data_IF_961500953348
#
_entry.id   IF_961500953348
#
_cell.length_a   1.000
_cell.length_b   1.000
_cell.length_c   1.000
_cell.angle_alpha   90.00
_cell.angle_beta   90.00
_cell.angle_gamma   90.00
#
_symmetry.space_group_name_H-M   'P 1'
#
loop_
_entity.id
_entity.type
_entity.pdbx_description
1 polymer ?
#
# COMPACT_ATOMS: atom_id res chain seq x y z
N UNK A 1 -25.72 -55.79 -30.28
CA UNK A 1 -24.97 -55.29 -29.72
C UNK A 1 -25.46 -54.12 -28.36
N UNK A 2 -25.87 -53.93 -27.82
CA UNK A 2 -26.10 -52.38 -27.22
C UNK A 2 -25.01 -51.68 -26.99
N UNK A 3 -24.86 -50.32 -26.78
CA UNK A 3 -25.40 -49.48 -25.79
C UNK A 3 -26.02 -48.52 -25.96
N UNK A 4 -27.20 -48.12 -25.63
CA UNK A 4 -27.74 -46.74 -25.34
C UNK A 4 -27.42 -46.24 -24.40
N UNK A 5 -26.26 -44.44 -24.11
CA UNK A 5 -27.01 -43.30 -23.25
C UNK A 5 -26.52 -42.02 -24.09
N UNK A 6 -27.67 -41.58 -23.87
CA UNK A 6 -28.26 -40.46 -23.25
C UNK A 6 -27.27 -39.44 -22.63
N UNK A 7 -26.56 -38.47 -23.51
CA UNK A 7 -26.14 -37.26 -22.54
C UNK A 7 -26.96 -36.72 -21.93
N UNK A 8 -27.04 -36.25 -20.24
CA UNK A 8 -28.18 -35.76 -19.24
C UNK A 8 -27.38 -34.49 -19.66
N UNK A 9 -28.62 -33.21 -19.71
CA UNK A 9 -27.45 -32.01 -19.13
C UNK A 9 -27.65 -31.35 -17.60
N UNK A 10 -26.37 -30.73 -17.64
CA UNK A 10 -26.27 -30.73 -15.65
C UNK A 10 -27.15 -29.11 -15.61
N UNK A 11 -27.32 -29.04 -14.86
CA UNK A 11 -28.64 -28.59 -13.93
C UNK A 11 -27.67 -27.31 -13.71
N UNK A 12 -28.79 -26.03 -13.88
CA UNK A 12 -28.28 -24.33 -12.93
C UNK A 12 -28.71 -24.94 -11.66
N UNK A 13 -27.16 -24.35 -10.79
CA UNK A 13 -27.81 -24.22 -9.65
C UNK A 13 -26.96 -23.01 -9.08
N UNK A 14 -27.20 -22.03 -8.82
CA UNK A 14 -26.74 -20.63 -8.46
C UNK A 14 -26.49 -21.14 -6.85
N UNK A 15 -25.22 -20.42 -6.33
CA UNK A 15 -24.83 -19.68 -5.11
C UNK A 15 -24.49 -18.04 -4.99
N UNK A 16 -25.78 -17.79 -4.69
CA UNK A 16 -25.44 -16.64 -4.18
C UNK A 16 -24.90 -16.70 -2.81
N UNK A 17 -23.45 -16.38 -2.29
CA UNK A 17 -23.10 -16.09 -1.04
C UNK A 17 -22.60 -14.46 -1.21
N UNK A 18 -23.34 -13.87 -0.61
CA UNK A 18 -23.19 -12.69 -0.22
C UNK A 18 -22.07 -12.46 0.97
N UNK A 19 -20.80 -11.63 0.40
CA UNK A 19 -19.57 -11.44 0.89
C UNK A 19 -19.73 -10.81 2.33
N UNK A 20 -20.24 -11.14 3.66
CA UNK A 20 -20.03 -10.80 4.77
C UNK A 20 -18.51 -9.63 4.51
N UNK A 21 -18.83 -8.45 4.84
CA UNK A 21 -17.23 -7.37 5.30
C UNK A 21 -17.18 -7.78 6.18
N UNK A 22 -16.16 -8.36 7.04
CA UNK A 22 -15.61 -8.43 8.11
C UNK A 22 -14.87 -7.17 8.52
N UNK A 23 -15.89 -6.26 8.74
CA UNK A 23 -15.02 -4.90 9.59
C UNK A 23 -14.48 -5.33 10.65
N UNK A 24 -13.11 -4.94 10.43
CA UNK A 24 -12.01 -5.11 11.70
C UNK A 24 -11.92 -3.81 12.42
N UNK A 25 -12.30 -3.78 13.64
CA UNK A 25 -12.56 -3.05 14.55
C UNK A 25 -11.04 -2.60 15.01
N UNK A 26 -10.55 -1.09 14.53
CA UNK A 26 -9.31 -1.17 15.26
C UNK A 26 -9.58 0.24 16.39
N UNK A 27 -9.62 -0.47 17.81
CA UNK A 27 -10.50 0.05 18.64
C UNK A 27 -8.83 0.75 19.06
N UNK A 28 -9.25 1.99 19.49
CA UNK A 28 -8.21 2.85 20.02
C UNK A 28 -8.40 2.50 21.56
N UNK A 29 -7.46 1.53 21.67
CA UNK A 29 -7.21 1.36 23.59
C UNK A 29 -5.37 1.86 23.99
N UNK A 30 -5.50 3.04 24.50
CA UNK A 30 -4.09 2.99 25.48
C UNK A 30 -2.95 2.64 25.08
N UNK A 31 -2.18 3.39 24.50
CA UNK A 31 -0.81 2.87 25.17
C UNK A 31 0.32 3.68 26.88
N UNK A 32 -0.48 2.47 27.15
CA UNK A 32 0.73 2.50 29.01
C UNK A 32 1.70 2.73 29.03
N UNK A 33 2.28 3.86 29.93
CA UNK A 33 3.76 4.45 30.28
C UNK A 33 4.81 2.71 30.05
N UNK A 34 5.84 2.56 29.26
CA UNK A 34 7.18 2.07 29.51
C UNK A 34 8.11 3.31 29.91
N UNK A 35 8.90 2.57 30.72
CA UNK A 35 9.77 3.46 31.20
C UNK A 35 10.80 3.60 30.22
N UNK A 36 11.84 4.63 30.71
CA UNK A 36 12.94 5.23 29.80
C UNK A 36 14.16 4.36 29.56
N UNK A 37 14.57 3.95 28.75
CA UNK A 37 16.36 2.96 28.38
C UNK A 37 16.52 4.25 27.83
N UNK A 38 17.41 5.06 27.89
CA UNK A 38 18.25 5.80 26.60
C UNK A 38 19.23 5.22 25.31
N UNK A 39 18.76 5.00 24.24
CA UNK A 39 19.09 5.51 23.12
C UNK A 39 19.35 4.31 22.27
N UNK A 40 17.90 5.31 21.05
CA UNK A 40 17.28 4.31 19.91
C UNK A 40 16.60 5.72 19.34
N UNK A 41 16.66 6.60 19.08
CA UNK A 41 16.22 7.46 18.07
C UNK A 41 15.60 7.38 17.14
N UNK A 42 16.34 6.30 16.19
CA UNK A 42 15.53 6.12 14.96
C UNK A 42 14.59 4.79 14.63
N UNK A 43 14.71 3.88 16.25
CA UNK A 43 14.05 2.98 16.31
C UNK A 43 12.41 3.98 16.62
N UNK A 44 12.59 4.96 17.63
CA UNK A 44 11.22 5.89 18.04
C UNK A 44 10.44 6.23 16.69
N UNK A 45 10.88 6.84 15.83
CA UNK A 45 11.00 7.36 14.09
C UNK A 45 10.06 6.18 13.28
N UNK A 46 11.04 5.74 13.51
CA UNK A 46 10.27 4.27 12.30
C UNK A 46 8.99 3.50 12.83
N UNK A 47 9.56 2.84 14.66
CA UNK A 47 8.59 1.94 14.90
C UNK A 47 9.41 0.66 14.83
N UNK A 48 10.62 0.77 13.72
CA UNK A 48 11.63 -0.81 13.42
C UNK A 48 12.30 -0.55 15.00
N UNK A 49 12.72 -2.02 15.41
CA UNK A 49 13.96 -1.99 15.55
C UNK A 49 15.21 -1.95 14.85
N UNK A 50 16.57 -2.12 15.56
CA UNK A 50 17.23 -2.03 14.58
C UNK A 50 17.84 -3.80 13.99
N UNK A 51 17.10 -4.78 14.58
CA UNK A 51 16.85 -6.30 13.74
C UNK A 51 16.15 -6.58 12.61
N UNK A 52 15.02 -5.44 12.98
CA UNK A 52 13.92 -5.68 12.09
C UNK A 52 14.40 -5.14 11.14
N UNK A 53 15.38 -3.98 11.33
CA UNK A 53 15.95 -3.00 9.59
C UNK A 53 16.65 -3.91 9.16
N UNK A 54 17.56 -5.00 9.58
CA UNK A 54 18.39 -5.62 9.08
C UNK A 54 17.78 -6.99 8.80
N UNK A 55 16.76 -7.44 9.15
CA UNK A 55 15.83 -8.37 8.80
C UNK A 55 15.09 -8.17 7.48
N UNK A 56 14.87 -6.79 7.42
CA UNK A 56 14.04 -6.40 5.61
C UNK A 56 15.22 -5.95 4.80
N UNK A 57 16.50 -5.51 5.07
CA UNK A 57 17.14 -5.50 4.49
C UNK A 57 17.49 -6.94 3.83
N UNK A 58 18.13 -7.64 4.90
CA UNK A 58 18.48 -9.08 4.32
C UNK A 58 17.97 -10.21 3.67
N UNK A 59 15.96 -9.97 4.28
CA UNK A 59 14.77 -10.46 3.48
C UNK A 59 15.05 -10.02 1.90
N UNK A 60 15.15 -8.38 2.00
CA UNK A 60 14.85 -7.94 0.61
C UNK A 60 16.04 -8.29 -0.37
N UNK A 61 17.48 -8.26 -0.20
CA UNK A 61 18.47 -8.78 -1.10
C UNK A 61 18.27 -10.36 -1.32
N UNK A 62 17.45 -11.30 -0.77
CA UNK A 62 17.19 -12.18 -1.06
C UNK A 62 16.26 -12.18 -2.02
N UNK A 63 15.82 -11.57 -2.42
CA UNK A 63 14.56 -11.34 -4.05
C UNK A 63 15.26 -11.02 -4.73
N UNK A 64 15.23 -11.62 -6.30
CA UNK A 64 15.41 -11.28 -7.00
C UNK A 64 14.39 -10.04 -7.98
N UNK A 65 15.37 -9.54 -8.87
CA UNK A 65 14.56 -8.23 -9.47
C UNK A 65 13.20 -8.28 -10.10
N UNK A 66 13.57 -9.92 -10.36
CA UNK A 66 11.65 -10.21 -10.81
C UNK A 66 10.83 -10.58 -10.14
N UNK A 67 11.10 -10.81 -8.67
CA UNK A 67 10.33 -11.40 -7.69
C UNK A 67 9.98 -10.14 -7.22
N UNK A 68 10.65 -8.91 -7.41
CA UNK A 68 10.48 -7.46 -6.38
C UNK A 68 9.27 -7.35 -7.76
N UNK A 69 9.58 -6.93 -8.97
CA UNK A 69 8.81 -6.42 -10.01
C UNK A 69 7.52 -6.86 -10.22
N UNK A 70 7.21 -8.64 -10.02
CA UNK A 70 6.39 -9.28 -9.88
C UNK A 70 5.35 -8.79 -8.70
N UNK A 71 5.58 -8.68 -7.59
CA UNK A 71 5.44 -8.56 -5.95
C UNK A 71 5.02 -7.16 -6.49
N UNK A 72 5.29 -5.94 -7.03
CA UNK A 72 4.74 -4.57 -7.04
C UNK A 72 3.99 -4.62 -8.21
N UNK A 73 3.57 -5.01 -9.12
CA UNK A 73 2.61 -5.51 -9.97
C UNK A 73 1.45 -5.96 -9.38
N UNK A 74 1.86 -7.39 -8.62
CA UNK A 74 0.48 -7.98 -7.97
C UNK A 74 0.04 -7.25 -6.64
N UNK A 75 0.95 -6.57 -5.96
CA UNK A 75 0.36 -5.05 -4.98
C UNK A 75 -0.51 -3.97 -5.60
N UNK A 76 0.05 -3.29 -7.03
CA UNK A 76 -0.77 -2.63 -7.60
C UNK A 76 -2.12 -2.89 -8.50
N UNK A 77 -1.90 -4.03 -8.91
CA UNK A 77 -3.00 -5.35 -9.67
C UNK A 77 -4.07 -4.90 -8.40
N UNK A 78 -3.96 -6.17 -7.22
CA UNK A 78 -5.09 -5.71 -6.11
C UNK A 78 -5.55 -4.19 -5.69
N UNK A 79 -4.70 -3.20 -5.81
CA UNK A 79 -5.35 -1.83 -5.20
C UNK A 79 -6.13 -1.70 -6.54
N UNK A 80 -6.01 -1.72 -7.14
CA UNK A 80 -6.95 -1.07 -8.73
C UNK A 80 -8.32 -2.05 -9.00
N UNK A 81 -8.39 -3.38 -8.22
CA UNK A 81 -9.57 -4.36 -8.22
C UNK A 81 -10.10 -3.96 -6.66
N UNK A 82 -9.99 -3.61 -5.80
CA UNK A 82 -10.57 -3.52 -4.91
C UNK A 82 -11.59 -2.66 -5.02
N UNK A 83 -11.12 -1.51 -5.48
CA UNK A 83 -12.21 -0.35 -5.71
C UNK A 83 -12.10 0.36 -7.42
N UNK A 84 -13.44 0.04 -7.67
CA UNK A 84 -13.90 0.66 -9.17
C UNK A 84 -13.57 2.17 -9.39
N UNK A 85 -13.37 2.81 -8.38
CA UNK A 85 -12.81 4.30 -8.34
C UNK A 85 -11.34 4.90 -8.24
N UNK A 86 -10.27 3.75 -7.71
CA UNK A 86 -9.18 3.67 -8.42
C UNK A 86 -9.22 3.35 -9.85
N UNK A 87 -9.55 2.21 -10.25
CA UNK A 87 -9.41 2.41 -11.66
C UNK A 87 -9.73 4.07 -12.44
N UNK A 88 -10.55 4.48 -11.84
CA UNK A 88 -10.46 5.70 -12.97
C UNK A 88 -9.83 6.72 -12.27
N UNK A 89 -9.68 6.89 -11.16
CA UNK A 89 -8.65 7.80 -10.46
C UNK A 89 -6.89 7.31 -11.01
N UNK A 90 -6.64 6.29 -11.29
CA UNK A 90 -5.29 6.04 -12.52
C UNK A 90 -6.03 6.13 -13.54
N UNK A 91 -7.04 6.48 -14.03
CA UNK A 91 -7.66 6.26 -15.33
C UNK A 91 -7.48 4.96 -16.36
N UNK A 92 -7.44 3.92 -15.40
CA UNK A 92 -7.05 2.75 -16.39
C UNK A 92 -8.95 1.74 -16.35
N UNK A 93 -10.01 2.50 -16.03
CA UNK A 93 -11.29 1.94 -15.72
C UNK A 93 -11.81 1.51 -17.38
N UNK A 94 -10.94 1.83 -18.37
CA UNK A 94 -10.95 1.70 -19.77
C UNK A 94 -10.77 0.28 -20.52
N UNK A 95 -9.04 -0.08 -19.94
CA UNK A 95 -8.68 -1.35 -19.68
C UNK A 95 -9.20 -2.46 -19.28
N UNK A 96 -9.45 -3.62 -20.37
CA UNK A 96 -9.59 -4.78 -20.26
C UNK A 96 -8.90 -5.25 -18.83
N UNK A 97 -9.31 -6.04 -17.82
CA UNK A 97 -8.54 -6.31 -16.83
C UNK A 97 -7.47 -7.32 -17.17
N UNK A 98 -7.62 -7.99 -18.08
CA UNK A 98 -6.83 -9.31 -18.54
C UNK A 98 -5.27 -8.53 -19.60
N UNK A 99 -5.90 -7.28 -19.95
CA UNK A 99 -4.70 -6.61 -20.49
C UNK A 99 -3.83 -5.43 -19.68
N UNK A 100 -4.41 -5.09 -18.22
CA UNK A 100 -4.13 -4.31 -17.56
C UNK A 100 -2.68 -4.28 -17.14
N UNK A 101 -1.98 -5.83 -16.59
CA UNK A 101 -0.46 -6.04 -16.32
C UNK A 101 0.55 -5.23 -17.80
N UNK A 102 -0.15 -5.35 -18.99
CA UNK A 102 0.54 -5.53 -19.67
C UNK A 102 0.23 -3.69 -20.38
N UNK A 103 -0.47 -2.86 -19.53
CA UNK A 103 -0.57 -1.66 -19.79
C UNK A 103 0.70 -0.74 -19.48
N UNK A 104 1.41 0.00 -20.35
CA UNK A 104 2.53 1.13 -19.92
C UNK A 104 2.46 1.64 -18.48
N UNK A 105 1.39 2.80 -18.52
CA UNK A 105 1.28 3.19 -17.64
C UNK A 105 0.66 2.48 -16.20
N UNK A 106 0.25 1.33 -16.40
CA UNK A 106 0.37 0.23 -15.63
C UNK A 106 2.06 -0.80 -14.79
N UNK A 107 2.32 -0.37 -15.80
CA UNK A 107 3.96 -1.04 -15.92
C UNK A 107 5.10 -0.27 -15.01
N UNK A 108 4.86 0.96 -15.60
CA UNK A 108 5.60 2.64 -14.74
C UNK A 108 4.86 2.75 -13.80
N UNK A 109 3.96 2.56 -13.30
CA UNK A 109 3.45 2.85 -11.62
C UNK A 109 3.97 1.88 -10.72
N UNK A 110 3.61 1.10 -10.61
CA UNK A 110 4.24 -0.33 -10.77
C UNK A 110 5.63 -0.66 -10.71
N UNK A 111 6.56 -0.37 -11.10
CA UNK A 111 7.63 -0.17 -11.47
C UNK A 111 8.02 1.06 -10.37
N UNK A 112 7.24 2.40 -10.07
CA UNK A 112 7.47 3.06 -9.03
C UNK A 112 7.53 3.07 -7.45
N UNK A 113 6.72 2.14 -7.45
CA UNK A 113 6.27 1.33 -5.83
C UNK A 113 7.14 -0.09 -5.53
N UNK A 114 8.12 0.07 -6.91
CA UNK A 114 9.27 -1.06 -6.44
C UNK A 114 10.49 -0.04 -5.89
N UNK A 115 10.79 0.97 -6.37
CA UNK A 115 11.62 2.13 -6.21
C UNK A 115 11.25 2.61 -5.20
N UNK A 116 10.08 3.29 -4.33
CA UNK A 116 9.85 3.34 -3.02
C UNK A 116 10.28 2.37 -1.96
N UNK A 117 9.86 0.94 -2.32
CA UNK A 117 9.99 0.14 -1.19
C UNK A 117 11.49 -0.31 -1.64
N UNK A 118 12.36 -0.33 -2.25
CA UNK A 118 13.53 -0.66 -2.32
C UNK A 118 14.43 0.45 -1.84
N UNK A 119 14.22 2.21 -2.24
CA UNK A 119 14.39 2.89 -0.97
C UNK A 119 14.00 3.07 0.27
N UNK A 120 13.28 2.94 0.80
CA UNK A 120 12.61 2.42 2.29
C UNK A 120 13.72 1.54 2.91
N UNK A 121 14.29 0.47 2.20
CA UNK A 121 14.58 -0.82 3.08
C UNK A 121 16.02 -0.41 2.98
N UNK A 122 16.60 0.04 1.77
CA UNK A 122 17.72 0.43 1.92
C UNK A 122 18.27 1.96 2.74
N UNK A 123 17.31 2.62 3.23
CA UNK A 123 17.88 3.89 4.11
C UNK A 123 17.54 3.39 5.75
N UNK A 124 16.60 2.99 5.81
CA UNK A 124 15.92 2.09 7.41
C UNK A 124 17.33 2.14 8.34
N UNK A 125 18.81 1.41 8.14
CA UNK A 125 18.97 1.54 9.45
C UNK A 125 20.07 2.62 9.45
N UNK A 126 20.82 3.71 8.14
CA UNK A 126 21.69 4.67 7.99
C UNK A 126 21.18 6.15 7.81
N UNK A 127 19.89 5.79 6.76
CA UNK A 127 20.08 7.03 6.31
C UNK A 127 18.00 7.68 6.49
N UNK A 128 17.48 7.19 7.63
CA UNK A 128 16.20 6.91 8.10
C UNK A 128 15.58 8.45 7.88
N UNK A 129 15.91 9.59 7.76
CA UNK A 129 15.69 10.89 7.58
C UNK A 129 15.23 11.12 5.90
N UNK A 130 16.59 10.49 5.05
CA UNK A 130 15.69 10.67 3.37
C UNK A 130 14.73 9.87 3.48
N UNK A 131 14.54 8.40 4.09
CA UNK A 131 13.37 7.58 3.55
C UNK A 131 12.29 8.50 4.24
N UNK A 132 11.90 9.22 5.05
CA UNK A 132 11.22 10.00 6.03
C UNK A 132 10.62 11.47 5.02
N UNK A 133 11.42 12.02 4.47
CA UNK A 133 11.44 12.96 3.98
C UNK A 133 10.77 12.55 2.46
N UNK A 134 10.96 11.62 1.52
CA UNK A 134 10.87 10.89 0.18
C UNK A 134 9.58 10.45 0.46
N UNK A 135 9.20 9.76 0.95
CA UNK A 135 7.29 9.43 1.76
C UNK A 135 6.89 10.37 1.86
N UNK A 136 6.97 11.41 2.39
CA UNK A 136 6.55 12.59 3.13
C UNK A 136 6.49 13.27 1.38
N UNK A 137 7.40 13.59 1.15
CA UNK A 137 6.86 14.31 -0.54
C UNK A 137 6.36 13.62 -1.47
N UNK A 138 6.32 11.81 -1.31
CA UNK A 138 5.68 11.31 -2.12
C UNK A 138 3.61 11.28 -1.53
N UNK A 139 3.71 11.52 -0.64
CA UNK A 139 2.53 12.11 0.39
C UNK A 139 1.74 13.51 0.09
N UNK A 140 3.08 14.27 -0.18
CA UNK A 140 2.49 15.43 -0.87
C UNK A 140 1.66 15.21 -2.11
N UNK A 141 2.27 14.64 -3.05
CA UNK A 141 2.10 14.68 -4.57
C UNK A 141 0.15 14.18 -4.43
N UNK A 142 0.03 13.24 -3.50
CA UNK A 142 -1.07 12.84 -3.39
C UNK A 142 -2.58 13.92 -3.12
N UNK A 143 -1.71 15.12 -2.67
CA UNK A 143 -2.84 15.94 -2.52
C UNK A 143 -3.46 16.65 -4.08
N UNK A 144 -2.76 16.61 -4.81
CA UNK A 144 -2.39 17.05 -5.92
C UNK A 144 -4.02 16.53 -6.74
N UNK A 145 -4.26 15.03 -6.27
CA UNK A 145 -5.53 13.84 -7.17
C UNK A 145 -6.76 14.44 -6.54
N UNK A 146 -6.67 15.54 -5.37
CA UNK A 146 -8.14 15.82 -4.53
C UNK A 146 -8.52 16.78 -5.41
N UNK A 147 -8.23 17.70 -6.87
CA UNK A 147 -8.75 18.40 -7.33
C UNK A 147 -9.47 17.44 -8.87
N UNK A 148 -9.50 16.43 -9.02
CA UNK A 148 -10.14 15.42 -10.37
C UNK A 148 -11.14 14.45 -9.36
N UNK A 149 -10.40 13.89 -8.84
CA UNK A 149 -11.60 12.79 -7.73
C UNK A 149 -11.46 12.67 -6.35
N UNK A 150 -11.46 13.52 -5.65
CA UNK A 150 -11.03 13.32 -4.31
C UNK A 150 -10.44 12.07 -3.62
N UNK A 151 -8.82 12.37 -3.51
CA UNK A 151 -8.39 11.07 -2.58
C UNK A 151 -9.15 11.27 -1.42
N UNK A 152 -9.61 9.71 -1.27
CA UNK A 152 -10.22 9.34 0.06
C UNK A 152 -9.61 8.79 1.17
N UNK A 153 -9.94 9.06 2.40
CA UNK A 153 -8.72 8.60 3.68
C UNK A 153 -8.98 6.94 3.96
N UNK A 154 -10.23 6.20 3.26
CA UNK A 154 -9.95 4.98 2.85
C UNK A 154 -8.99 4.38 1.84
N UNK A 155 -8.54 4.99 1.16
CA UNK A 155 -7.50 4.88 0.10
C UNK A 155 -6.48 4.00 0.77
N UNK A 156 -5.54 5.10 1.95
CA UNK A 156 -4.87 4.53 2.77
C UNK A 156 -4.77 3.46 3.47
N UNK A 157 -5.96 2.76 3.99
CA UNK A 157 -6.57 1.57 4.23
C UNK A 157 -6.30 0.17 2.99
N UNK A 158 -7.04 0.52 1.81
CA UNK A 158 -6.92 -0.09 0.91
C UNK A 158 -5.50 -0.37 0.38
N UNK A 159 -4.93 0.56 0.32
CA UNK A 159 -3.21 0.03 0.21
C UNK A 159 -2.59 -0.47 1.00
N UNK A 160 -2.97 -0.25 2.30
CA UNK A 160 -2.09 -1.12 3.67
C UNK A 160 -2.52 -2.59 3.31
N UNK A 161 -3.73 -2.47 2.89
CA UNK A 161 -4.73 -3.96 2.83
C UNK A 161 -4.09 -5.04 2.03
N UNK A 162 -3.33 -4.74 0.88
CA UNK A 162 -3.04 -4.78 -0.54
C UNK A 162 -1.50 -5.20 -0.57
N UNK A 163 -0.49 -4.12 0.66
CA UNK A 163 0.75 -4.45 0.98
C UNK A 163 0.39 -5.59 1.39
N UNK A 164 -0.06 -6.02 2.88
CA UNK A 164 -0.19 -7.19 3.51
C UNK A 164 -0.52 -8.65 2.94
N UNK A 165 -1.40 -8.36 2.20
CA UNK A 165 -1.65 -9.85 1.13
C UNK A 165 -0.81 -10.04 0.43
N UNK A 166 0.23 -9.07 -0.25
CA UNK A 166 0.70 -9.54 -1.45
C UNK A 166 2.66 -9.22 -0.83
N UNK A 167 3.23 -9.88 0.12
CA UNK A 167 4.64 -9.78 1.27
C UNK A 167 5.59 -10.61 -0.16
N UNK A 168 6.65 -9.59 -0.39
CA UNK A 168 7.50 -10.65 -1.35
C UNK A 168 7.82 -12.11 -0.72
N UNK A 169 8.61 -12.98 -1.86
CA UNK A 169 8.77 -14.30 -1.17
C UNK A 169 9.49 -14.47 0.14
N UNK A 170 10.33 -13.77 0.72
CA UNK A 170 11.03 -13.60 1.46
C UNK A 170 10.30 -13.37 2.72
N UNK A 171 9.11 -12.49 3.18
CA UNK A 171 8.07 -11.82 4.05
C UNK A 171 6.81 -12.42 4.48
N UNK A 172 6.99 -14.14 3.67
CA UNK A 172 5.41 -14.87 3.51
C UNK A 172 5.41 -15.06 5.37
N UNK A 173 6.22 -15.27 6.10
CA UNK A 173 6.57 -15.87 7.16
C UNK A 173 6.71 -15.48 8.60
N UNK A 174 6.56 -16.12 9.83
CA UNK A 174 7.13 -15.68 11.20
C UNK A 174 7.90 -13.93 11.33
N UNK A 175 8.60 -13.55 12.32
CA UNK A 175 9.26 -12.59 12.00
C UNK A 175 9.41 -11.39 10.88
N UNK A 176 9.79 -12.12 10.12
CA UNK A 176 9.77 -11.36 8.62
C UNK A 176 8.51 -10.98 8.02
N UNK A 177 7.09 -11.71 8.21
CA UNK A 177 6.25 -10.95 7.74
C UNK A 177 5.71 -9.96 8.94
N UNK A 178 5.93 -10.13 10.29
CA UNK A 178 5.46 -9.04 11.19
C UNK A 178 6.51 -7.33 10.49
N UNK A 179 8.22 -7.82 10.28
CA UNK A 179 8.68 -6.58 9.78
C UNK A 179 8.33 -6.17 8.64
N UNK A 180 7.90 -6.76 8.11
CA UNK A 180 7.03 -6.42 6.24
C UNK A 180 5.77 -5.56 6.71
N UNK A 181 5.22 -6.26 7.57
CA UNK A 181 3.89 -5.53 8.17
C UNK A 181 4.00 -4.07 8.95
N UNK A 182 5.12 -3.82 10.05
CA UNK A 182 5.65 -2.36 10.77
C UNK A 182 6.13 -1.88 9.59
N UNK A 183 7.38 -2.15 8.19
CA UNK A 183 7.34 -1.29 7.42
C UNK A 183 6.52 -0.96 6.44
N UNK A 184 5.84 -0.68 6.45
CA UNK A 184 4.31 -0.77 5.61
C UNK A 184 3.51 0.29 6.10
N UNK A 185 3.49 -0.11 7.50
CA UNK A 185 3.01 0.97 8.20
C UNK A 185 3.73 2.18 8.10
N UNK A 186 4.69 2.13 8.96
CA UNK A 186 5.93 2.97 8.51
C UNK A 186 5.71 4.19 7.20
N UNK A 187 5.51 3.66 6.22
CA UNK A 187 5.38 3.66 4.84
C UNK A 187 4.31 4.56 4.95
N UNK A 188 3.14 4.07 5.42
CA UNK A 188 2.04 5.08 5.21
C UNK A 188 1.69 5.87 6.02
N UNK A 189 2.48 5.68 7.12
CA UNK A 189 2.34 7.09 8.60
C UNK A 189 2.92 8.04 7.98
N UNK A 190 4.28 7.85 7.21
CA UNK A 190 4.53 8.96 6.33
C UNK A 190 4.27 9.80 5.42
N UNK A 191 3.78 9.08 4.28
CA UNK A 191 3.11 9.39 3.20
C UNK A 191 2.13 10.12 4.19
N UNK A 192 1.14 9.93 5.21
CA UNK A 192 -0.24 10.43 5.69
C UNK A 192 0.08 12.05 5.85
N UNK A 193 0.90 11.63 7.31
CA UNK A 193 1.83 12.83 7.31
C UNK A 193 2.48 13.89 6.14
N UNK A 194 3.21 13.59 5.03
CA UNK A 194 3.40 14.34 4.08
C UNK A 194 1.85 15.12 3.71
N UNK A 195 0.59 14.60 3.19
CA UNK A 195 -0.45 14.36 2.53
C UNK A 195 -1.07 15.37 3.48
N UNK A 196 -0.97 15.49 4.85
CA UNK A 196 -2.20 16.20 5.71
C UNK A 196 -1.89 17.63 5.91
N UNK A 197 -0.03 17.38 6.14
CA UNK A 197 0.65 19.09 5.63
C UNK A 197 0.09 19.56 4.45
N UNK A 198 0.31 19.49 3.34
CA UNK A 198 0.03 19.73 2.21
C UNK A 198 -1.46 20.17 2.70
N UNK A 199 -2.24 19.08 2.53
CA UNK A 199 -3.87 19.54 2.34
C UNK A 199 -4.08 20.68 3.40
N UNK A 200 -3.45 20.84 4.32
CA UNK A 200 -3.69 21.91 5.51
C UNK A 200 -3.23 23.43 4.58
N UNK A 201 -2.49 23.33 4.01
CA UNK A 201 -1.52 24.37 3.70
C UNK A 201 -2.31 24.65 2.31
N UNK A 202 -2.58 24.31 1.62
CA UNK A 202 -3.56 24.33 0.53
C UNK A 202 -4.96 24.56 1.16
N UNK A 203 -5.76 24.17 2.10
CA UNK A 203 -6.75 25.12 2.64
C UNK A 203 -6.81 26.39 3.40
N UNK A 204 -5.82 26.55 3.89
CA UNK A 204 -4.81 27.70 4.23
C UNK A 204 -5.29 28.97 2.92
N UNK A 205 -4.25 28.26 2.16
CA UNK A 205 -4.14 29.30 1.45
C UNK A 205 -5.50 30.17 0.03
N UNK A 206 -6.62 28.83 0.39
CA UNK A 206 -7.95 29.30 -0.47
C UNK A 206 -8.82 30.10 0.95
N UNK A 207 -8.58 29.84 2.28
CA UNK A 207 -9.02 30.87 3.03
C UNK A 207 -8.72 32.22 2.83
N UNK A 208 -7.30 32.31 2.35
CA UNK A 208 -6.33 33.67 3.17
C UNK A 208 -6.23 34.74 1.99
N UNK A 209 -7.16 34.14 0.63
CA UNK A 209 -7.41 35.43 -0.64
C UNK A 209 -8.44 36.43 0.21
N UNK A 210 -7.81 37.52 0.33
CA UNK A 210 -8.51 38.68 0.29
C UNK A 210 -9.91 39.23 -0.32
N UNK A 211 -10.93 39.49 0.00
CA UNK A 211 -12.24 39.94 -1.17
C UNK A 211 -11.37 41.61 -1.09
N UNK A 212 -10.16 42.07 -1.87
CA UNK A 212 -10.11 43.23 -2.70
C UNK A 212 -11.53 43.97 -4.20
N UNK A 213 -12.68 44.13 -3.40
CA UNK A 213 -13.59 45.24 -4.51
C UNK A 213 -12.89 46.21 -5.48
#
# INVERSE_FOLDING_TARGET
MNVSHKFRPFNQSSPTKSSERVYINYNSKQYGSYERSTKDTGGLISGLTRDEKRLLETCWFKCSTKQIRKCSQDIFYEILHTDEDLLRLFRLDHVPTNKLKDNDYFRRHSANLALVLNLVVTSLEENLEQAHDALQALGQQHVSLFDKTAFQSMYWDIFTDCFERNPPPSFRKGPEREAWSRMILFIIAQMKDGYQKAAHEKRVDRLSVPHFA
#
